data_IF_463548716089
#
_entry.id   IF_463548716089
#
_cell.length_a   1.000
_cell.length_b   1.000
_cell.length_c   1.000
_cell.angle_alpha   90.00
_cell.angle_beta   90.00
_cell.angle_gamma   90.00
#
_symmetry.space_group_name_H-M   'P 1'
#
loop_
_entity.id
_entity.type
_entity.pdbx_description
1 polymer ?
#
# COMPACT_ATOMS: atom_id res chain seq x y z
N UNK A 1 15.07 -4.57 15.97
CA UNK A 1 14.57 -4.41 15.47
C UNK A 1 14.36 -3.96 14.07
N UNK A 2 14.39 -4.39 14.00
CA UNK A 2 14.44 -3.92 13.06
C UNK A 2 13.49 -2.92 12.85
N UNK A 3 12.88 -2.55 12.72
CA UNK A 3 12.62 -1.33 12.24
C UNK A 3 12.67 -1.32 11.25
N UNK A 4 13.00 -1.18 10.85
CA UNK A 4 14.03 -0.44 9.99
C UNK A 4 12.85 -0.04 8.46
N UNK A 5 12.17 -0.64 8.35
CA UNK A 5 11.33 -0.37 7.04
C UNK A 5 10.88 0.84 7.70
N UNK A 6 10.71 1.21 6.30
CA UNK A 6 9.88 2.72 6.46
C UNK A 6 8.55 2.51 5.92
N UNK A 7 7.34 3.40 6.21
CA UNK A 7 6.51 3.39 5.77
C UNK A 7 6.31 4.49 5.12
N UNK A 8 5.33 4.18 4.00
CA UNK A 8 5.00 4.59 2.98
C UNK A 8 3.11 4.94 2.54
N UNK A 9 3.11 6.03 2.68
CA UNK A 9 1.42 6.28 2.27
C UNK A 9 1.10 6.34 0.62
N UNK A 10 0.62 5.26 0.30
CA UNK A 10 -0.25 5.63 -1.17
C UNK A 10 -1.74 6.20 -1.02
N UNK A 11 -1.59 6.57 -1.95
CA UNK A 11 -2.99 7.52 -2.25
C UNK A 11 -3.38 7.55 -3.85
N UNK A 12 -4.79 6.94 -3.82
CA UNK A 12 -5.70 6.70 -5.01
C UNK A 12 -6.30 8.15 -5.21
N UNK A 13 -6.74 8.50 -6.05
CA UNK A 13 -8.11 9.60 -6.48
C UNK A 13 -8.74 9.79 -7.58
N UNK A 14 -9.73 10.04 -7.50
CA UNK A 14 -10.81 10.45 -8.49
C UNK A 14 -11.81 9.21 -9.08
N UNK A 15 -11.32 9.08 -10.09
CA UNK A 15 -12.44 8.02 -11.35
C UNK A 15 -11.67 6.67 -10.48
N UNK A 16 -10.42 6.86 -10.30
CA UNK A 16 -9.41 5.17 -10.48
C UNK A 16 -9.02 5.04 -9.53
N UNK A 17 -9.89 5.82 -8.34
CA UNK A 17 -9.39 5.33 -6.64
C UNK A 17 -10.29 3.91 -6.69
N UNK A 18 -10.05 2.96 -5.98
CA UNK A 18 -10.67 2.22 -5.63
C UNK A 18 -11.66 1.47 -5.39
N UNK A 19 -12.37 2.36 -4.56
CA UNK A 19 -14.12 1.96 -3.96
C UNK A 19 -14.20 1.42 -3.12
N UNK A 20 -15.20 0.46 -2.98
CA UNK A 20 -15.50 -0.42 -2.86
C UNK A 20 -15.45 -1.83 -3.07
N UNK A 21 -14.48 -1.72 -4.36
CA UNK A 21 -13.41 -2.87 -4.51
C UNK A 21 -12.23 -2.41 -3.82
N UNK A 22 -12.08 -2.02 -2.98
CA UNK A 22 -10.29 -1.69 -1.93
C UNK A 22 -10.24 -3.82 -1.87
N UNK A 23 -10.74 -4.16 -1.08
CA UNK A 23 -10.71 -5.45 -1.04
C UNK A 23 -9.85 -6.21 -2.14
N UNK A 24 -10.26 -6.06 -3.57
CA UNK A 24 -9.36 -7.09 -4.48
C UNK A 24 -8.41 -5.91 -4.75
N UNK A 25 -8.27 -4.83 -4.33
CA UNK A 25 -7.43 -4.14 -4.96
C UNK A 25 -6.16 -4.34 -3.48
N UNK A 26 -6.66 -4.84 -2.52
CA UNK A 26 -5.39 -5.30 -1.71
C UNK A 26 -4.92 -6.48 -1.71
N UNK A 27 -5.82 -7.00 -2.18
CA UNK A 27 -5.64 -8.79 -2.99
C UNK A 27 -4.41 -8.80 -3.65
N UNK A 28 -4.68 -8.02 -4.70
CA UNK A 28 -3.28 -8.24 -5.67
C UNK A 28 -2.18 -6.85 -5.74
N UNK A 29 -2.30 -6.06 -4.47
CA UNK A 29 -1.09 -5.93 -4.15
C UNK A 29 -0.48 -6.28 -3.26
N UNK A 30 -1.19 -7.21 -2.34
CA UNK A 30 -0.67 -8.28 -1.21
C UNK A 30 0.13 -8.96 -1.90
N UNK A 31 -0.48 -9.91 -3.23
CA UNK A 31 -0.09 -10.79 -3.70
C UNK A 31 1.48 -10.28 -4.71
N UNK A 32 1.79 -9.37 -5.26
CA UNK A 32 2.41 -8.44 -5.77
C UNK A 32 3.43 -8.27 -4.76
N UNK A 33 3.42 -7.65 -3.47
CA UNK A 33 4.68 -7.50 -2.23
C UNK A 33 5.06 -9.10 -2.33
N UNK A 34 4.35 -10.31 -1.99
CA UNK A 34 4.65 -11.31 -1.52
C UNK A 34 5.35 -12.15 -2.77
N UNK A 35 5.41 -11.62 -4.27
CA UNK A 35 6.17 -12.07 -4.95
C UNK A 35 7.81 -10.61 -4.74
N UNK A 36 7.61 -9.82 -4.55
CA UNK A 36 8.74 -8.69 -4.53
C UNK A 36 9.40 -9.28 -3.27
N UNK A 37 8.84 -9.79 -2.05
CA UNK A 37 9.93 -9.90 -1.03
C UNK A 37 10.72 -11.35 -1.14
N UNK A 38 10.03 -12.23 -2.37
CA UNK A 38 10.39 -13.59 -2.61
C UNK A 38 12.01 -13.15 -3.72
N UNK A 39 11.51 -12.40 -4.03
CA UNK A 39 12.88 -11.76 -5.24
C UNK A 39 13.83 -10.83 -4.68
N UNK A 40 13.88 -10.95 -2.99
CA UNK A 40 14.64 -9.59 -1.94
C UNK A 40 14.72 -8.34 -1.93
N UNK A 41 12.78 -8.17 -2.70
CA UNK A 41 12.89 -6.79 -2.35
C UNK A 41 11.50 -6.77 -1.08
N UNK A 42 12.01 -6.86 0.24
CA UNK A 42 11.04 -6.85 1.53
C UNK A 42 10.04 -5.27 1.13
N UNK A 43 8.60 -6.26 1.05
CA UNK A 43 7.89 -4.81 1.24
C UNK A 43 6.52 -5.45 1.48
N UNK A 44 5.57 -5.00 2.14
CA UNK A 44 4.37 -5.51 3.07
C UNK A 44 3.40 -4.19 2.70
N UNK A 45 2.09 -5.11 2.12
CA UNK A 45 1.02 -4.34 2.93
C UNK A 45 0.29 -4.35 3.90
N UNK A 46 0.58 -3.12 4.81
CA UNK A 46 0.03 -3.21 6.50
C UNK A 46 -1.35 -3.16 6.61
N UNK A 47 -2.05 -2.05 5.85
CA UNK A 47 -3.56 -1.67 5.51
C UNK A 47 -3.92 -1.05 3.98
N UNK A 48 -5.11 -1.22 3.98
CA UNK A 48 -6.09 -0.33 2.81
C UNK A 48 -7.12 -0.04 2.87
N UNK A 49 -7.60 0.96 2.92
CA UNK A 49 -9.02 1.96 3.14
C UNK A 49 -9.61 2.67 1.80
N UNK A 50 -10.74 2.56 1.75
CA UNK A 50 -11.61 3.73 0.71
C UNK A 50 -12.22 4.31 1.42
N UNK A 51 -12.84 5.52 1.00
CA UNK A 51 -13.87 6.37 1.15
C UNK A 51 -14.58 6.94 -0.12
N UNK A 52 -15.45 5.50 -0.36
CA UNK A 52 -15.94 5.46 -1.48
C UNK A 52 -16.94 7.58 -1.93
N UNK A 53 -17.20 7.45 -0.97
CA UNK A 53 -18.32 8.84 -1.44
C UNK A 53 -17.16 10.32 -1.70
N UNK A 54 -15.96 9.73 -1.34
CA UNK A 54 -14.75 11.14 -1.74
C UNK A 54 -13.80 10.66 -2.65
N UNK A 55 -13.94 9.37 -3.41
CA UNK A 55 -13.32 9.05 -4.22
C UNK A 55 -11.78 8.76 -4.21
N UNK A 56 -11.96 8.23 -2.74
CA UNK A 56 -10.05 8.69 -2.63
C UNK A 56 -10.21 6.94 -1.62
N UNK A 57 -9.21 6.66 -1.59
CA UNK A 57 -8.51 5.51 -0.95
C UNK A 57 -6.80 5.66 -0.83
N UNK A 58 -6.74 4.55 0.43
CA UNK A 58 -4.81 4.66 0.29
C UNK A 58 -4.70 3.66 1.37
N UNK A 59 -3.52 3.61 1.01
CA UNK A 59 -2.82 2.21 1.66
C UNK A 59 -1.69 2.58 2.16
N UNK A 60 -1.30 1.64 3.11
CA UNK A 60 0.15 1.97 3.81
C UNK A 60 0.96 0.81 3.18
N UNK A 61 2.07 0.96 3.32
CA UNK A 61 3.18 -0.20 3.12
C UNK A 61 4.46 0.27 3.64
N UNK A 62 4.70 -1.21 3.95
CA UNK A 62 6.31 -1.31 5.04
C UNK A 62 7.53 -1.22 3.91
N UNK A 63 8.56 -0.64 3.17
CA UNK A 63 9.19 -1.23 2.43
C UNK A 63 10.33 -0.43 1.90
N UNK A 64 11.44 -0.42 1.77
CA UNK A 64 12.69 -0.11 1.69
C UNK A 64 12.84 1.55 1.43
N UNK A 65 11.84 1.88 -0.35
CA UNK A 65 11.53 3.05 -1.19
C UNK A 65 10.48 3.50 -1.76
N UNK A 66 10.30 4.37 -2.19
CA UNK A 66 8.77 5.11 -2.35
C UNK A 66 9.06 4.31 -3.55
N UNK A 67 10.05 4.07 -4.82
CA UNK A 67 10.04 3.74 -5.64
C UNK A 67 9.74 2.05 -6.01
N UNK A 68 10.35 1.27 -5.23
CA UNK A 68 9.27 -0.11 -4.65
C UNK A 68 8.00 -0.11 -4.36
N UNK A 69 7.48 1.12 -3.76
CA UNK A 69 5.85 0.90 -3.42
C UNK A 69 5.56 1.41 -4.71
N UNK A 70 5.86 2.41 -5.85
CA UNK A 70 5.26 2.75 -6.69
C UNK A 70 5.17 1.75 -7.74
N UNK A 71 6.26 1.20 -8.12
CA UNK A 71 6.60 -0.03 -9.07
C UNK A 71 5.71 -1.28 -8.49
N UNK A 72 5.33 -1.72 -7.02
CA UNK A 72 4.62 -2.43 -7.10
C UNK A 72 3.26 -2.14 -7.78
N UNK A 73 2.31 -0.90 -7.26
CA UNK A 73 1.50 -0.53 -7.53
C UNK A 73 1.24 -0.55 -9.04
N UNK A 74 2.00 -0.49 -9.92
CA UNK A 74 1.95 -0.26 -11.77
C UNK A 74 1.36 -2.00 -11.60
N UNK A 75 2.54 -2.32 -11.34
CA UNK A 75 2.36 -3.60 -11.66
C UNK A 75 1.48 -4.37 -11.20
N UNK A 76 0.42 -4.21 -9.99
CA UNK A 76 -0.78 -4.74 -9.21
C UNK A 76 -1.88 -3.83 -10.03
N UNK A 77 -1.47 -3.26 -11.24
CA UNK A 77 -2.87 -2.56 -12.13
C UNK A 77 -3.86 -1.36 -11.17
N UNK A 78 -2.78 -1.18 -10.35
CA UNK A 78 -3.32 0.33 -9.73
C UNK A 78 -2.22 1.55 -9.06
N UNK A 79 -1.65 1.58 -10.39
CA UNK A 79 -0.68 2.79 -10.19
C UNK A 79 -1.26 4.09 -9.04
N UNK A 80 0.07 4.65 -8.29
CA UNK A 80 -0.39 5.49 -6.91
C UNK A 80 -0.51 6.71 -7.63
N UNK A 81 -1.16 7.69 -7.31
CA UNK A 81 -1.64 9.11 -7.66
C UNK A 81 -0.26 9.61 -6.79
N UNK A 82 0.24 9.39 -5.79
CA UNK A 82 0.93 9.50 -4.37
C UNK A 82 1.43 8.77 -3.77
N UNK A 83 2.94 8.92 -3.36
CA UNK A 83 3.34 7.99 -2.73
C UNK A 83 4.51 8.83 -1.71
N UNK A 84 3.85 8.91 -0.38
CA UNK A 84 4.79 9.98 0.86
C UNK A 84 5.44 8.93 1.70
N UNK A 85 6.62 9.41 2.48
CA UNK A 85 7.09 8.43 3.32
C UNK A 85 6.27 9.77 4.80
N UNK A 86 5.66 8.04 5.18
CA UNK A 86 4.67 8.67 6.66
C UNK A 86 5.14 8.24 7.90
N UNK A 87 4.74 8.59 8.94
CA UNK A 87 4.66 8.44 10.23
C UNK A 87 3.84 8.23 11.38
N UNK A 88 3.36 7.33 11.63
CA UNK A 88 2.14 7.35 12.43
C UNK A 88 1.84 6.12 13.75
N UNK A 89 0.76 6.16 14.35
CA UNK A 89 1.11 5.48 14.89
C UNK A 89 -0.25 5.03 15.22
N UNK A 90 -0.26 3.25 15.90
CA UNK A 90 -1.35 2.54 15.61
C UNK A 90 -1.59 1.52 16.95
N UNK A 91 -3.05 1.23 17.08
CA UNK A 91 -3.10 0.72 18.32
C UNK A 91 -2.55 -0.76 18.06
N UNK A 92 -1.64 -1.26 18.36
CA UNK A 92 -1.36 -2.72 18.79
C UNK A 92 -2.66 -3.57 19.03
N UNK A 93 -3.28 -4.82 18.34
CA UNK A 93 -4.66 -5.66 18.77
C UNK A 93 -3.56 -6.97 18.64
N UNK A 94 -4.30 -7.76 20.12
CA UNK A 94 -4.01 -8.75 20.08
C UNK A 94 -4.69 -9.74 19.67
N UNK A 95 -4.28 -10.65 19.01
CA UNK A 95 -5.99 -11.78 18.75
C UNK A 95 -5.35 -13.27 19.52
#
# INVERSE_FOLDING_TARGET
MDAEAERFLVEWYGARAPGRSIGETAGRLNDGAASASARGEPIRLLMAMAVPDDDYAFGVFAAESADAVAQLCDDAGAPAERVSAAVGWARHVDC
#
